data_IF_312038317741
#
_entry.id   IF_312038317741
#
_cell.length_a   1.000
_cell.length_b   1.000
_cell.length_c   1.000
_cell.angle_alpha   90.00
_cell.angle_beta   90.00
_cell.angle_gamma   90.00
#
_symmetry.space_group_name_H-M   'P 1'
#
loop_
_entity.id
_entity.type
_entity.pdbx_description
1 polymer ?
#
# COMPACT_ATOMS: atom_id res chain seq x y z
N UNK A 1 -3.87 30.88 22.68
CA UNK A 1 -4.97 30.89 21.47
C UNK A 1 -5.08 29.89 20.34
N UNK A 2 -5.97 28.86 20.24
CA UNK A 2 -6.09 27.74 19.55
C UNK A 2 -5.17 28.08 18.22
N UNK A 3 -4.49 27.49 17.23
CA UNK A 3 -3.80 27.63 16.12
C UNK A 3 -5.11 27.45 14.77
N UNK A 4 -5.45 28.23 13.79
CA UNK A 4 -6.31 28.03 13.26
C UNK A 4 -6.68 26.82 12.62
N UNK A 5 -5.21 26.08 12.44
CA UNK A 5 -5.49 24.41 11.75
C UNK A 5 -5.51 23.27 12.58
N UNK A 6 -5.59 23.93 13.81
CA UNK A 6 -6.20 22.70 15.11
C UNK A 6 -7.60 23.10 15.23
N UNK A 7 -8.59 24.45 14.71
CA UNK A 7 -9.88 24.74 14.86
C UNK A 7 -10.30 23.31 13.82
N UNK A 8 -9.60 23.47 12.69
CA UNK A 8 -10.20 23.12 11.10
C UNK A 8 -10.06 21.21 11.33
N UNK A 9 -9.18 20.96 12.08
CA UNK A 9 -8.73 19.43 12.62
C UNK A 9 -10.02 18.67 13.43
N UNK A 10 -10.01 19.50 14.18
CA UNK A 10 -10.85 19.44 15.57
C UNK A 10 -12.70 18.99 15.20
N UNK A 11 -12.89 20.20 14.21
CA UNK A 11 -14.56 20.50 13.66
C UNK A 11 -14.32 18.98 12.53
N UNK A 12 -13.17 18.82 11.89
CA UNK A 12 -13.20 17.61 11.15
C UNK A 12 -13.49 16.04 11.92
N UNK A 13 -13.04 16.25 12.68
CA UNK A 13 -12.78 14.71 13.78
C UNK A 13 -13.79 15.01 14.29
N UNK A 14 -14.47 15.86 14.75
CA UNK A 14 -16.37 16.02 15.38
C UNK A 14 -17.46 15.35 14.09
N UNK A 15 -16.85 16.13 13.29
CA UNK A 15 -17.84 15.46 11.93
C UNK A 15 -17.97 13.86 11.52
N UNK A 16 -16.61 13.74 11.76
CA UNK A 16 -16.38 11.93 11.55
C UNK A 16 -16.73 11.20 12.39
N UNK A 17 -16.61 11.28 13.66
CA UNK A 17 -17.08 10.89 14.74
C UNK A 17 -18.96 10.79 15.23
N UNK A 18 -19.35 11.92 14.61
CA UNK A 18 -20.50 11.77 14.06
C UNK A 18 -21.21 10.74 13.02
N UNK A 19 -20.49 11.00 11.91
CA UNK A 19 -21.12 10.06 10.94
C UNK A 19 -20.97 8.78 11.19
N UNK A 20 -19.81 8.35 12.34
CA UNK A 20 -19.74 6.76 12.33
C UNK A 20 -18.80 6.27 12.19
N UNK A 21 -17.80 7.11 11.36
CA UNK A 21 -16.83 7.18 10.32
C UNK A 21 -15.74 6.36 11.29
N UNK A 22 -15.73 6.65 12.50
CA UNK A 22 -15.19 5.29 13.76
C UNK A 22 -15.87 4.60 14.16
N UNK A 23 -17.01 3.85 14.06
CA UNK A 23 -17.87 2.73 14.30
C UNK A 23 -17.66 1.39 13.26
N UNK A 24 -17.37 0.74 13.90
CA UNK A 24 -16.83 -0.73 13.30
C UNK A 24 -15.22 -0.99 12.64
N UNK A 25 -14.60 0.00 12.99
CA UNK A 25 -12.81 -0.15 12.75
C UNK A 25 -12.53 -1.30 12.32
N UNK A 26 -11.20 -1.62 11.70
CA UNK A 26 -10.59 -2.71 11.81
C UNK A 26 -10.02 -3.03 12.62
N UNK A 27 -10.02 -3.98 13.46
CA UNK A 27 -9.52 -4.09 15.23
C UNK A 27 -10.00 -3.05 16.05
N UNK A 28 -11.00 -2.91 15.89
CA UNK A 28 -11.88 -2.10 17.32
C UNK A 28 -12.11 -2.94 18.31
N UNK A 29 -11.44 -2.27 19.52
CA UNK A 29 -11.64 -3.46 20.71
C UNK A 29 -10.56 -4.44 20.99
N UNK A 30 -9.30 -3.95 20.15
CA UNK A 30 -8.23 -4.83 20.53
C UNK A 30 -6.96 -4.39 20.13
N UNK A 31 -6.20 -5.14 21.12
CA UNK A 31 -4.87 -4.37 21.17
C UNK A 31 -3.94 -4.24 19.99
N UNK A 32 -3.46 -3.09 19.65
CA UNK A 32 -2.80 -2.20 18.57
C UNK A 32 -1.79 -3.44 19.08
N UNK A 33 -1.35 -4.21 17.49
CA UNK A 33 -0.09 -4.86 17.04
C UNK A 33 0.93 -3.73 17.09
N UNK A 34 1.97 -4.09 17.54
CA UNK A 34 3.59 -2.82 17.38
C UNK A 34 4.68 -3.78 17.13
N UNK A 35 4.28 -4.92 17.08
CA UNK A 35 5.71 -5.95 16.76
C UNK A 35 6.55 -5.48 15.68
N UNK A 36 5.87 -5.19 14.92
CA UNK A 36 6.68 -5.16 13.45
C UNK A 36 7.14 -3.65 13.72
N UNK A 37 7.04 -3.13 14.62
CA UNK A 37 7.89 -1.78 15.14
C UNK A 37 9.26 -2.04 15.88
N UNK A 38 9.68 -3.11 16.60
CA UNK A 38 10.66 -3.97 16.91
C UNK A 38 11.75 -3.72 16.10
N UNK A 39 11.55 -4.15 15.08
CA UNK A 39 12.74 -4.05 14.29
C UNK A 39 13.23 -2.66 13.29
N UNK A 40 12.34 -1.62 13.63
CA UNK A 40 12.51 -0.26 13.30
C UNK A 40 13.15 0.46 15.05
N UNK A 41 14.53 1.39 14.12
CA UNK A 41 15.07 2.26 14.70
C UNK A 41 14.19 3.21 15.33
N UNK A 42 13.87 3.92 16.49
CA UNK A 42 13.04 4.67 17.07
C UNK A 42 12.66 5.91 15.89
N UNK A 43 13.91 6.45 15.80
CA UNK A 43 14.06 8.10 15.46
C UNK A 43 13.09 7.30 13.59
N UNK A 44 13.41 6.40 12.79
CA UNK A 44 12.21 5.76 11.85
C UNK A 44 10.96 5.09 12.28
N UNK A 45 10.76 5.02 13.60
CA UNK A 45 9.15 4.73 13.35
C UNK A 45 8.10 5.27 13.36
N UNK A 46 7.66 6.98 13.19
CA UNK A 46 6.98 7.69 12.81
C UNK A 46 7.43 7.73 11.66
N UNK A 47 7.96 7.97 10.66
CA UNK A 47 7.98 8.04 9.44
C UNK A 47 7.29 6.57 9.46
N UNK A 48 8.18 4.87 9.28
CA UNK A 48 7.35 4.33 9.11
C UNK A 48 5.60 3.52 8.91
N UNK A 49 5.01 4.34 10.26
CA UNK A 49 4.05 4.20 10.55
C UNK A 49 3.00 5.07 9.18
N UNK A 50 3.38 6.28 9.54
CA UNK A 50 2.72 7.06 8.44
C UNK A 50 2.94 6.03 6.99
N UNK A 51 3.58 5.74 6.67
CA UNK A 51 3.88 5.60 5.18
C UNK A 51 2.65 3.93 5.34
N UNK A 52 2.98 2.89 6.17
CA UNK A 52 2.12 1.94 6.87
C UNK A 52 0.30 2.19 6.40
N UNK A 53 0.51 3.15 7.63
CA UNK A 53 -1.13 3.52 7.61
C UNK A 53 -1.76 4.33 6.21
N UNK A 54 -0.95 4.92 5.26
CA UNK A 54 -1.31 5.64 4.34
C UNK A 54 -1.92 4.66 3.14
N UNK A 55 -1.70 3.42 2.98
CA UNK A 55 -1.34 2.39 2.44
C UNK A 55 -0.90 2.17 0.50
N UNK A 56 0.57 2.96 1.53
CA UNK A 56 1.44 3.30 0.30
C UNK A 56 2.41 1.94 0.59
N UNK A 57 2.31 1.23 -0.84
CA UNK A 57 2.97 0.17 -0.43
C UNK A 57 4.08 0.48 -1.33
N UNK A 58 5.70 -0.14 -1.02
CA UNK A 58 6.64 -0.44 -2.14
C UNK A 58 6.32 -0.84 -3.72
N UNK A 59 7.01 -0.26 -4.26
CA UNK A 59 6.76 -0.50 -5.87
C UNK A 59 7.27 -1.77 -6.27
N UNK A 60 7.85 -2.69 -5.20
CA UNK A 60 7.96 -4.00 -5.60
C UNK A 60 6.25 -4.74 -5.47
N UNK A 61 5.33 -4.48 -4.08
CA UNK A 61 4.37 -4.89 -3.90
C UNK A 61 3.25 -4.36 -5.04
N UNK A 62 3.33 -3.45 -5.68
CA UNK A 62 2.15 -2.60 -6.41
C UNK A 62 2.83 -3.22 -7.77
N UNK A 63 4.34 -3.58 -8.41
CA UNK A 63 4.22 -4.79 -9.25
C UNK A 63 3.87 -6.06 -9.19
N UNK A 64 3.45 -6.52 -8.19
CA UNK A 64 3.40 -7.94 -8.25
C UNK A 64 1.75 -7.73 -8.01
N UNK A 65 1.01 -6.40 -7.36
CA UNK A 65 -0.58 -6.61 -7.55
C UNK A 65 -0.92 -6.39 -9.05
N UNK A 66 0.06 -5.76 -9.92
CA UNK A 66 0.07 -5.80 -11.43
C UNK A 66 -0.34 -6.83 -11.89
N UNK A 67 0.68 -8.29 -11.61
CA UNK A 67 1.30 -9.16 -12.28
C UNK A 67 -0.54 -9.84 -12.07
N UNK A 68 -0.33 -9.84 -11.02
CA UNK A 68 -1.43 -10.57 -10.31
C UNK A 68 -3.13 -10.61 -11.19
N UNK A 69 -3.17 -9.26 -11.62
CA UNK A 69 -4.49 -8.63 -12.47
C UNK A 69 -4.38 -9.09 -13.68
N UNK A 70 -3.17 -8.74 -14.44
CA UNK A 70 -3.15 -9.18 -15.43
C UNK A 70 -3.07 -10.84 -15.92
N UNK A 71 -2.67 -11.56 -15.34
CA UNK A 71 -2.57 -12.94 -15.28
C UNK A 71 -4.09 -13.34 -14.60
N UNK A 72 -4.89 -12.87 -13.90
CA UNK A 72 -6.38 -13.10 -13.99
C UNK A 72 -7.11 -12.39 -15.11
N UNK A 73 -7.08 -10.89 -15.65
CA UNK A 73 -7.54 -10.77 -16.91
C UNK A 73 -7.28 -11.51 -18.38
N UNK A 74 -5.60 -11.99 -18.55
CA UNK A 74 -5.61 -13.21 -19.52
C UNK A 74 -6.07 -14.78 -19.51
N UNK A 75 -6.51 -15.13 -17.65
CA UNK A 75 -7.37 -16.25 -17.87
C UNK A 75 -9.20 -15.93 -18.25
N UNK A 76 -9.32 -14.56 -18.07
CA UNK A 76 -10.50 -14.70 -18.36
C UNK A 76 -11.09 -13.80 -20.16
N UNK A 77 -9.94 -13.91 -20.83
CA UNK A 77 -9.89 -13.16 -22.13
C UNK A 77 -10.09 -14.67 -23.44
N UNK A 78 -11.08 -14.69 -24.01
CA UNK A 78 -10.83 -15.50 -25.19
C UNK A 78 -9.70 -15.04 -26.21
N UNK A 79 -9.62 -15.70 -26.95
CA UNK A 79 -8.15 -16.18 -27.51
C UNK A 79 -8.37 -15.22 -29.31
N UNK A 80 -7.27 -14.47 -29.01
CA UNK A 80 -7.59 -13.31 -30.29
C UNK A 80 -6.22 -12.15 -29.96
N UNK A 81 -5.96 -11.28 -30.81
CA UNK A 81 -5.24 -9.89 -30.85
C UNK A 81 -5.28 -9.10 -29.50
N UNK A 82 -6.38 -9.39 -28.83
CA UNK A 82 -5.98 -8.75 -26.78
C UNK A 82 -5.37 -9.73 -26.54
N UNK A 83 -5.15 -10.99 -26.30
CA UNK A 83 -4.50 -11.88 -25.37
C UNK A 83 -3.10 -11.73 -25.46
N UNK A 84 -2.30 -11.63 -26.69
CA UNK A 84 -1.41 -11.02 -27.00
C UNK A 84 -0.79 -9.99 -26.69
N UNK A 85 -1.21 -8.80 -26.59
CA UNK A 85 -1.24 -7.48 -25.97
C UNK A 85 -0.93 -7.94 -24.02
N UNK A 86 -1.94 -8.58 -23.87
CA UNK A 86 -2.16 -8.58 -22.15
C UNK A 86 -0.69 -10.01 -21.82
N UNK A 87 -0.30 -10.75 -22.82
CA UNK A 87 1.22 -11.32 -22.19
C UNK A 87 2.12 -10.54 -22.95
N UNK A 88 2.07 -9.53 -23.71
CA UNK A 88 3.68 -8.58 -23.67
C UNK A 88 3.24 -7.88 -22.48
N UNK A 89 2.54 -6.90 -22.15
CA UNK A 89 2.35 -5.95 -20.56
C UNK A 89 3.01 -7.28 -19.61
N UNK A 90 2.14 -8.33 -19.36
CA UNK A 90 2.17 -9.06 -18.30
C UNK A 90 4.28 -9.60 -18.13
N UNK A 91 4.69 -9.86 -19.33
CA UNK A 91 6.44 -10.41 -19.69
C UNK A 91 6.68 -8.84 -19.14
N UNK A 92 6.83 -7.63 -19.93
CA UNK A 92 7.29 -6.41 -19.70
C UNK A 92 7.49 -6.19 -17.69
N UNK A 93 6.41 -6.34 -17.47
CA UNK A 93 5.91 -6.49 -15.96
C UNK A 93 6.84 -6.87 -15.22
N UNK A 94 6.60 -8.53 -15.62
CA UNK A 94 7.81 -9.08 -14.89
C UNK A 94 8.69 -8.90 -14.96
N UNK A 95 9.41 -8.68 -16.57
CA UNK A 95 11.21 -7.82 -16.23
C UNK A 95 11.35 -6.93 -15.00
N UNK A 96 10.16 -5.94 -15.01
CA UNK A 96 10.64 -4.44 -14.39
C UNK A 96 10.79 -5.35 -12.71
N UNK A 97 10.07 -5.76 -12.59
CA UNK A 97 9.85 -6.70 -10.44
C UNK A 97 11.51 -7.34 -11.10
N UNK A 98 11.48 -8.12 -11.64
CA UNK A 98 13.07 -8.93 -11.07
C UNK A 98 14.19 -7.89 -11.55
N UNK A 99 14.22 -7.25 -12.14
CA UNK A 99 15.35 -5.91 -12.04
C UNK A 99 15.25 -5.19 -11.15
N UNK A 100 14.40 -4.88 -10.16
CA UNK A 100 14.02 -4.02 -8.77
C UNK A 100 14.92 -4.86 -8.11
N UNK A 101 13.91 -6.17 -7.68
CA UNK A 101 14.99 -7.24 -6.83
C UNK A 101 15.99 -7.25 -6.99
N UNK A 102 16.91 -7.12 -8.17
CA UNK A 102 18.48 -7.25 -8.13
C UNK A 102 18.90 -5.93 -7.72
N UNK A 103 18.83 -4.67 -7.95
CA UNK A 103 18.93 -3.62 -7.57
C UNK A 103 18.83 -3.39 -5.89
N UNK A 104 18.48 -4.06 -5.72
CA UNK A 104 17.68 -3.49 -3.73
C UNK A 104 18.31 -5.03 -3.25
N UNK A 105 18.60 -5.65 -3.77
CA UNK A 105 19.81 -6.83 -3.37
C UNK A 105 21.48 -6.53 -3.46
N UNK A 106 21.86 -5.88 -4.19
CA UNK A 106 23.13 -4.79 -4.62
C UNK A 106 23.26 -4.03 -3.39
N UNK A 107 22.29 -3.16 -3.25
CA UNK A 107 22.54 -1.94 -2.36
C UNK A 107 22.65 -2.53 -0.34
N UNK A 108 22.08 -3.97 -0.44
CA UNK A 108 22.22 -4.81 1.05
C UNK A 108 23.47 -4.95 1.47
N UNK A 109 24.53 -5.41 0.33
CA UNK A 109 25.85 -5.81 0.41
C UNK A 109 26.87 -4.65 0.38
#
# INVERSE_FOLDING_TARGET
MYDIFAKIALSKIEEAINNGEFDDLPGEGKPVNLDYLVSIPPEMRAAYTVLKNSGVVPEEVHLLKQISELRKQLSACPEGESKNQLTKKLMDTEVKYKLMLETTRRKKR
#
